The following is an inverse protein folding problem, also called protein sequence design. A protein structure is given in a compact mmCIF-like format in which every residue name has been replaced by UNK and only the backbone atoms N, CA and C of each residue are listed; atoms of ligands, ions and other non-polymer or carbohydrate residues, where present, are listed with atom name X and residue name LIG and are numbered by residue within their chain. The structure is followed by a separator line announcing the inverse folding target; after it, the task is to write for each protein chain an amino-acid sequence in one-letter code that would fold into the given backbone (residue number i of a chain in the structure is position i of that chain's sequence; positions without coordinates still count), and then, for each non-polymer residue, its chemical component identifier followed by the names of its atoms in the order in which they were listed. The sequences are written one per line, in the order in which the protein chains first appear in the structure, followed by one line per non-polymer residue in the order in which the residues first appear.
data_IF_513872947507
#
_entry.id   IF_513872947507
#
_cell.length_a   1.000
_cell.length_b   1.000
_cell.length_c   1.000
_cell.angle_alpha   90.00
_cell.angle_beta   90.00
_cell.angle_gamma   90.00
#
_symmetry.space_group_name_H-M   'P 1'
#
loop_
_entity.id
_entity.type
_entity.pdbx_description
1 polymer ?
#
# COMPACT_ATOMS: atom_id res chain seq x y z
N UNK A 1 -4.30 3.76 10.65
CA UNK A 1 -4.17 2.56 10.79
C UNK A 1 -2.79 2.51 10.41
N UNK A 2 -1.21 1.31 10.78
CA UNK A 2 -0.12 1.15 10.87
C UNK A 2 0.62 -0.14 11.36
N UNK A 3 1.56 -0.18 10.81
CA UNK A 3 2.42 -1.51 11.76
C UNK A 3 3.40 -0.80 12.87
N UNK A 4 4.28 0.47 12.42
CA UNK A 4 5.15 0.81 12.90
C UNK A 4 4.60 2.59 12.64
N UNK A 5 5.82 3.22 13.58
CA UNK A 5 5.66 4.97 13.42
C UNK A 5 6.94 5.38 13.90
N UNK A 6 7.43 6.32 13.95
CA UNK A 6 8.83 6.26 14.51
C UNK A 6 8.98 6.60 16.21
N UNK A 7 8.00 6.38 17.01
CA UNK A 7 8.06 6.54 18.81
C UNK A 7 8.33 4.98 18.38
N UNK A 8 7.65 4.24 17.44
CA UNK A 8 8.19 2.65 17.63
C UNK A 8 8.98 1.67 17.29
N UNK A 9 9.89 2.69 16.51
CA UNK A 9 10.89 2.25 15.43
C UNK A 9 11.69 2.81 16.75
N UNK A 10 11.96 3.77 17.14
CA UNK A 10 13.21 4.27 17.32
C UNK A 10 12.81 4.30 19.24
N UNK A 11 11.56 5.58 19.40
CA UNK A 11 11.36 5.38 21.39
C UNK A 11 11.82 4.42 22.15
N UNK A 12 10.32 3.73 21.70
CA UNK A 12 9.98 2.64 22.58
C UNK A 12 10.72 1.11 22.89
N UNK A 13 11.18 0.98 21.64
CA UNK A 13 11.81 -0.28 21.54
C UNK A 13 13.49 -0.40 20.95
N UNK A 14 13.58 0.60 19.73
CA UNK A 14 14.67 0.35 19.29
C UNK A 14 14.86 -0.68 18.53
N UNK A 15 13.34 -1.20 18.02
CA UNK A 15 13.69 -2.68 17.49
C UNK A 15 13.08 -2.16 16.11
N UNK A 16 13.68 -2.71 14.73
CA UNK A 16 13.13 -2.62 13.42
C UNK A 16 12.11 -3.16 13.23
N UNK A 17 11.13 -3.24 12.57
CA UNK A 17 10.07 -3.80 12.00
C UNK A 17 10.35 -5.45 11.75
N UNK A 18 11.33 -5.64 11.09
CA UNK A 18 11.89 -7.09 11.12
C UNK A 18 12.33 -7.73 12.44
N UNK A 19 12.90 -7.33 13.50
CA UNK A 19 12.89 -7.78 14.45
C UNK A 19 11.78 -7.51 15.46
N UNK A 20 10.73 -7.16 15.34
CA UNK A 20 9.60 -6.55 16.00
C UNK A 20 8.75 -7.84 16.12
N UNK A 21 8.22 -7.96 14.92
CA UNK A 21 7.29 -8.96 13.84
C UNK A 21 7.76 -9.91 12.83
N UNK A 22 8.93 -10.19 12.69
CA UNK A 22 9.93 -11.23 11.73
C UNK A 22 8.88 -11.03 10.51
N UNK A 23 8.27 -12.35 9.72
CA UNK A 23 7.57 -12.28 8.96
C UNK A 23 6.27 -11.83 9.06
N UNK A 24 5.74 -11.91 10.32
CA UNK A 24 4.75 -11.50 10.58
C UNK A 24 4.35 -9.79 9.87
N UNK A 25 5.26 -9.29 9.54
CA UNK A 25 5.14 -7.73 9.03
C UNK A 25 4.54 -7.99 7.39
N UNK A 26 4.69 -8.68 7.02
CA UNK A 26 3.81 -9.13 5.67
C UNK A 26 2.21 -9.10 6.12
N UNK A 27 1.89 -9.86 6.64
CA UNK A 27 -0.15 -9.98 7.22
C UNK A 27 -0.32 -9.29 7.66
N UNK A 28 0.44 -8.48 8.53
CA UNK A 28 0.25 -7.04 9.64
C UNK A 28 0.07 -5.75 8.99
N UNK A 29 0.83 -5.67 7.53
CA UNK A 29 0.83 -4.83 6.38
C UNK A 29 -0.33 -4.60 5.46
N UNK A 30 -0.52 -6.15 4.84
CA UNK A 30 -1.83 -6.72 4.46
C UNK A 30 -3.48 -6.06 5.56
N UNK A 31 -3.24 -6.46 6.59
CA UNK A 31 -4.33 -6.20 7.81
C UNK A 31 -4.47 -4.58 7.69
N UNK A 32 -3.02 -3.84 7.93
CA UNK A 32 -3.15 -2.37 8.24
C UNK A 32 -3.54 -1.29 6.64
N UNK A 33 -3.76 -2.13 5.22
CA UNK A 33 -4.12 -1.58 4.48
C UNK A 33 -5.58 -2.14 3.81
N UNK A 34 -6.27 -3.11 4.83
CA UNK A 34 -7.46 -3.42 4.44
C UNK A 34 -8.39 -2.99 5.68
N UNK A 35 -8.53 -2.59 6.66
CA UNK A 35 -8.99 -2.69 7.75
C UNK A 35 -9.70 -1.40 7.58
N UNK A 36 -10.26 -0.36 8.66
CA UNK A 36 -11.18 0.68 8.52
C UNK A 36 -10.01 1.83 8.72
N UNK A 37 -9.60 3.19 8.13
CA UNK A 37 -9.24 3.87 8.18
C UNK A 37 -8.11 4.22 7.05
N UNK A 38 -6.82 5.23 7.70
CA UNK A 38 -5.93 5.72 6.60
C UNK A 38 -4.81 5.22 6.60
N UNK A 39 -4.14 4.22 6.22
CA UNK A 39 -3.11 3.20 6.49
C UNK A 39 -1.82 4.97 6.24
N UNK A 40 -0.97 4.37 6.76
CA UNK A 40 0.58 5.12 6.92
C UNK A 40 1.52 3.81 6.55
N UNK A 41 2.40 4.45 6.00
CA UNK A 41 3.77 3.78 5.94
C UNK A 41 4.76 4.74 6.63
N UNK A 42 5.53 4.03 7.26
CA UNK A 42 7.10 4.62 8.15
C UNK A 42 7.89 4.97 7.00
N UNK A 43 9.36 5.79 7.35
CA UNK A 43 10.15 5.69 6.09
C UNK A 43 10.72 4.41 6.38
N UNK A 44 11.19 3.59 5.04
CA UNK A 44 11.87 2.47 5.24
C UNK A 44 11.08 1.71 5.26
N UNK A 45 9.85 1.46 5.54
CA UNK A 45 8.79 0.35 5.52
C UNK A 45 9.00 -0.53 4.06
N UNK A 46 9.15 0.36 3.12
CA UNK A 46 9.07 -0.29 1.57
C UNK A 46 10.58 -1.02 1.51
N UNK A 47 11.76 -0.69 2.25
CA UNK A 47 12.71 -1.50 2.03
C UNK A 47 12.77 -2.88 2.82
N UNK A 48 11.54 -3.12 3.52
CA UNK A 48 11.84 -4.00 4.88
C UNK A 48 11.65 -3.60 6.14
N UNK A 49 11.86 -2.66 6.33
CA UNK A 49 11.81 -2.14 7.72
C UNK A 49 13.31 -2.23 8.85
N UNK A 50 14.50 -3.04 8.03
CA UNK A 50 15.33 -3.54 8.94
C UNK A 50 16.10 -2.48 9.66
N UNK A 51 16.03 -0.90 9.79
CA UNK A 51 16.71 0.07 10.10
C UNK A 51 15.87 0.32 11.08
N UNK A 52 16.53 0.83 12.25
CA UNK A 52 15.75 1.75 13.22
C UNK A 52 16.32 3.09 12.64
N UNK A 53 15.50 3.95 12.77
CA UNK A 53 15.56 5.54 12.64
C UNK A 53 15.85 6.43 13.44
N UNK A 54 16.73 7.33 14.40
CA UNK A 54 16.55 8.15 14.99
C UNK A 54 16.43 9.30 14.42
N UNK A 55 15.35 9.76 14.64
CA UNK A 55 14.97 11.37 14.26
C UNK A 55 15.13 12.51 15.21
N UNK A 56 15.96 12.30 16.31
CA UNK A 56 16.79 13.61 16.77
C UNK A 56 18.34 13.51 15.86
N UNK A 57 19.16 12.30 15.34
CA UNK A 57 20.12 12.42 14.94
C UNK A 57 19.77 11.67 13.32
N UNK A 58 20.45 12.53 12.36
CA UNK A 58 20.30 12.90 11.01
C UNK A 58 20.78 11.24 10.82
N UNK A 59 19.89 10.23 10.83
CA UNK A 59 19.92 8.99 10.62
C UNK A 59 19.45 8.65 9.44
N UNK A 60 20.03 8.73 8.14
CA UNK A 60 19.36 8.13 6.60
C UNK A 60 19.41 6.60 6.68
N UNK A 61 18.17 6.67 5.42
CA UNK A 61 17.54 5.07 5.43
C UNK A 61 18.86 4.80 4.02
N UNK A 62 19.19 3.18 4.62
CA UNK A 62 19.33 2.59 3.79
C UNK A 62 18.72 2.31 2.26
N UNK A 63 18.47 2.63 1.38
CA UNK A 63 17.70 2.52 0.50
C UNK A 63 18.14 1.74 -0.29
N UNK A 64 19.68 0.70 -0.44
CA UNK A 64 20.09 -0.23 -1.04
C UNK A 64 19.75 -1.86 -0.21
N UNK A 65 18.95 -1.70 0.34
CA UNK A 65 18.36 -2.59 1.08
C UNK A 65 17.19 -3.21 0.90
N UNK A 66 16.85 -4.20 -0.26
CA UNK A 66 15.32 -3.91 -0.94
C UNK A 66 14.50 -5.54 -0.59
N UNK A 67 13.63 -5.22 0.04
CA UNK A 67 12.70 -5.96 0.39
C UNK A 67 11.84 -6.35 -0.89
N UNK A 68 11.82 -7.22 -1.81
CA UNK A 68 10.84 -6.95 -2.93
C UNK A 68 9.29 -7.97 -2.88
N UNK A 69 9.61 -8.46 -1.94
CA UNK A 69 8.43 -8.43 -1.13
C UNK A 69 7.58 -7.87 -0.76
N UNK A 70 8.10 -7.25 0.51
CA UNK A 70 7.26 -5.84 1.24
C UNK A 70 7.05 -4.89 -0.21
N UNK A 71 7.86 -4.24 -0.81
CA UNK A 71 7.82 -3.29 -1.95
C UNK A 71 6.54 -3.95 -2.89
N UNK A 72 6.13 -5.30 -3.51
CA UNK A 72 5.35 -5.72 -4.15
C UNK A 72 3.69 -5.78 -3.13
N UNK A 73 4.09 -6.00 -2.25
CA UNK A 73 2.91 -6.01 -1.51
C UNK A 73 2.26 -4.60 -1.15
N UNK A 74 3.32 -3.87 -0.87
CA UNK A 74 2.94 -2.67 -0.77
C UNK A 74 2.11 -1.90 -2.02
N UNK A 75 2.72 -1.60 -3.16
CA UNK A 75 2.29 -1.56 -4.35
C UNK A 75 0.96 -2.15 -4.41
N UNK A 76 0.84 -3.54 -4.39
CA UNK A 76 -0.54 -3.87 -4.69
C UNK A 76 -1.56 -3.64 -3.52
N UNK A 77 -1.12 -3.23 -2.45
CA UNK A 77 -2.10 -2.38 -1.44
C UNK A 77 -2.31 -1.08 -2.18
N UNK A 78 -1.17 -0.88 -2.24
CA UNK A 78 -2.04 0.84 -2.66
C UNK A 78 -2.76 0.65 -3.87
N UNK A 79 -2.55 0.12 -5.08
CA UNK A 79 -3.74 -0.18 -6.56
C UNK A 79 -5.09 -0.88 -5.78
N UNK A 80 -4.68 -1.29 -5.18
CA UNK A 80 -6.30 -2.25 -4.47
C UNK A 80 -7.01 -1.16 -3.64
N UNK A 81 -6.31 -0.20 -2.62
CA UNK A 81 -7.43 0.76 -1.57
C UNK A 81 -7.77 1.81 -2.89
N UNK A 82 -7.00 2.27 -4.18
CA UNK A 82 -7.45 3.36 -5.03
C UNK A 82 -8.92 2.31 -6.16
N UNK A 83 -8.55 1.27 -6.20
CA UNK A 83 -9.37 1.09 -7.31
C UNK A 83 -10.83 0.43 -6.54
N UNK A 84 -10.58 -0.29 -5.35
CA UNK A 84 -11.98 -0.98 -4.76
C UNK A 84 -12.55 0.12 -3.85
N UNK A 85 -13.92 0.42 -3.81
CA UNK A 85 -15.00 1.13 -2.75
C UNK A 85 -15.06 0.95 -2.16
N UNK A 86 -15.14 -0.64 -1.78
CA UNK A 86 -15.19 -1.71 -0.35
C UNK A 86 -14.06 -1.31 0.67
N UNK A 87 -12.92 -0.75 0.12
CA UNK A 87 -11.87 -0.12 1.02
C UNK A 87 -11.48 1.52 0.69
N UNK A 88 -12.33 2.17 0.58
CA UNK A 88 -12.67 3.64 0.39
C UNK A 88 -13.53 4.19 1.70
N UNK A 89 -12.84 4.74 2.52
CA UNK A 89 -13.17 5.17 3.62
C UNK A 89 -13.18 6.70 3.61
N UNK A 90 -15.09 6.74 3.11
CA UNK A 90 -15.70 7.81 2.68
C UNK A 90 -16.38 8.81 3.77
N UNK A 91 -15.11 9.91 3.87
CA UNK A 91 -15.07 10.64 4.89
C UNK A 91 -15.97 11.98 5.40
N UNK A 92 -17.39 11.54 3.88
CA UNK A 92 -18.28 12.86 3.98
C UNK A 92 -19.67 11.85 3.63
N UNK A 93 -19.63 10.94 3.37
CA UNK A 93 -20.60 9.77 3.11
C UNK A 93 -21.26 9.17 4.67
N UNK A 94 -22.41 8.71 4.36
CA UNK A 94 -23.19 8.06 5.37
C UNK A 94 -22.90 6.40 4.88
N UNK A 95 -22.59 6.49 4.09
CA UNK A 95 -22.10 4.97 3.15
C UNK A 95 -20.73 4.38 3.19
N UNK A 96 -20.23 4.19 4.71
CA UNK A 96 -19.27 3.87 4.75
C UNK A 96 -18.87 1.96 4.53
N UNK A 97 -17.84 1.31 4.30
CA UNK A 97 -17.34 -0.11 3.76
C UNK A 97 -18.01 -0.71 5.25
N UNK A 98 -18.74 -2.06 5.02
CA UNK A 98 -19.13 -2.51 6.15
C UNK A 98 -17.79 -3.67 6.53
N UNK A 99 -17.66 -4.01 7.65
CA UNK A 99 -16.36 -4.79 7.79
C UNK A 99 -17.03 -5.97 8.81
N UNK A 100 -16.81 -6.92 7.99
CA UNK A 100 -17.52 -8.53 8.54
C UNK A 100 -16.23 -9.45 8.92
N UNK A 101 -16.27 -9.49 10.35
CA UNK A 101 -15.31 -11.12 11.14
C UNK A 101 -16.15 -12.34 10.77
N UNK A 102 -15.20 -13.32 9.57
CA UNK A 102 -15.92 -14.50 9.08
C UNK A 102 -15.47 -15.62 10.14
N UNK A 103 -16.48 -16.52 10.00
CA UNK A 103 -16.02 -17.84 11.28
C UNK A 103 -14.67 -18.43 10.35
N UNK A 104 -13.69 -18.96 11.22
CA UNK A 104 -13.19 -20.10 10.64
C UNK A 104 -12.87 -20.95 11.20
N UNK A 105 -12.26 -22.06 11.07
CA UNK A 105 -12.13 -23.44 11.76
C UNK A 105 -10.64 -23.33 12.56
N UNK A 106 -9.73 -22.45 12.39
CA UNK A 106 -8.83 -22.34 13.19
C UNK A 106 -8.59 -20.73 13.20
N UNK A 107 -9.52 -20.23 14.40
CA UNK A 107 -9.16 -19.11 15.16
C UNK A 107 -8.51 -18.80 16.03
N UNK A 108 -7.31 -19.31 15.83
CA UNK A 108 -6.15 -18.99 16.74
C UNK A 108 -5.29 -18.48 15.72
N UNK A 109 -5.15 -18.87 14.90
CA UNK A 109 -4.20 -18.68 13.62
C UNK A 109 -4.14 -17.62 12.61
N UNK A 110 -5.92 -18.26 12.04
CA UNK A 110 -6.01 -17.46 10.90
C UNK A 110 -7.14 -16.24 11.41
N UNK A 111 -7.01 -14.85 10.30
CA UNK A 111 -8.39 -13.91 10.58
C UNK A 111 -8.88 -14.10 9.11
N UNK A 112 -9.95 -14.43 9.20
CA UNK A 112 -10.27 -13.76 8.26
C UNK A 112 -11.72 -12.42 7.87
N UNK A 113 -11.99 -11.73 7.04
CA UNK A 113 -12.99 -10.96 7.31
C UNK A 113 -13.43 -10.32 5.91
N UNK A 114 -14.18 -9.90 5.46
CA UNK A 114 -14.64 -9.06 4.46
C UNK A 114 -15.14 -7.69 4.68
N UNK A 115 -14.79 -6.55 3.75
CA UNK A 115 -15.41 -5.30 3.34
C UNK A 115 -16.05 -5.03 2.21
N UNK A 116 -17.33 -4.58 2.65
CA UNK A 116 -17.92 -4.39 1.53
C UNK A 116 -18.61 -2.99 1.45
N UNK A 117 -19.03 -2.55 0.59
CA UNK A 117 -19.78 -1.42 0.49
C UNK A 117 -20.27 -1.59 -1.13
N UNK A 118 -21.77 -1.69 -1.25
CA UNK A 118 -22.79 -1.86 -2.32
C UNK A 118 -21.85 -2.87 -3.30
N UNK A 119 -21.87 -3.08 -4.61
CA UNK A 119 -21.41 -4.62 -5.07
C UNK A 119 -19.95 -4.93 -4.61
N UNK A 120 -19.31 -3.73 -4.29
CA UNK A 120 -17.83 -3.96 -4.12
C UNK A 120 -17.48 -4.93 -2.89
N UNK A 121 -16.95 -6.31 -2.97
CA UNK A 121 -16.74 -6.98 -1.73
C UNK A 121 -15.06 -7.12 -1.76
N UNK A 122 -14.60 -7.32 -1.11
CA UNK A 122 -13.03 -7.52 -0.81
C UNK A 122 -13.51 -8.59 0.56
N UNK A 123 -12.66 -9.60 0.30
CA UNK A 123 -12.04 -10.88 1.28
C UNK A 123 -10.73 -11.34 1.73
N UNK A 124 -10.29 -10.88 2.98
CA UNK A 124 -9.32 -10.82 3.45
C UNK A 124 -8.91 -12.12 4.49
N UNK A 125 -7.97 -12.70 4.32
CA UNK A 125 -7.57 -14.30 4.83
C UNK A 125 -6.37 -14.44 5.06
N UNK A 126 -5.82 -14.22 6.34
CA UNK A 126 -4.44 -14.39 6.79
C UNK A 126 -4.13 -14.74 7.81
N UNK A 127 -2.95 -16.09 7.65
CA UNK A 127 -2.26 -16.72 8.78
C UNK A 127 -1.32 -16.18 9.64
N UNK A 128 -1.59 -15.92 10.85
CA UNK A 128 -0.63 -15.14 11.70
C UNK A 128 0.21 -16.26 12.17
N UNK A 129 0.15 -17.39 11.97
CA UNK A 129 0.64 -18.62 12.67
C UNK A 129 2.08 -18.86 11.98
N UNK A 130 2.55 -19.80 13.05
CA UNK A 130 3.91 -20.43 12.67
C UNK A 130 4.23 -21.26 11.85
N UNK A 131 3.08 -21.63 11.42
CA UNK A 131 3.34 -23.42 10.32
C UNK A 131 1.83 -23.02 9.51
N UNK A 132 2.05 -23.46 8.05
CA UNK A 132 0.68 -23.54 7.18
C UNK A 132 -0.17 -24.45 8.15
N UNK A 133 -1.55 -23.63 7.37
CA UNK A 133 -2.45 -24.48 7.70
C UNK A 133 -3.48 -24.49 6.86
N UNK A 134 -4.51 -25.66 7.13
CA UNK A 134 -6.09 -25.75 6.29
C UNK A 134 -6.89 -25.39 6.81
N UNK A 135 -7.48 -23.77 6.59
CA UNK A 135 -8.60 -23.24 7.65
C UNK A 135 -9.76 -22.93 6.66
N UNK A 136 -11.14 -23.66 6.65
CA UNK A 136 -12.40 -23.46 6.25
C UNK A 136 -12.96 -22.03 7.32
N UNK A 137 -13.43 -21.28 6.02
CA UNK A 137 -13.96 -19.95 6.41
C UNK A 137 -15.37 -20.15 5.77
N UNK A 138 -16.42 -19.50 6.80
CA UNK A 138 -17.49 -19.61 6.49
C UNK A 138 -17.84 -18.25 6.03
N UNK A 139 -19.30 -17.83 5.55
CA UNK A 139 -20.00 -16.84 5.57
C UNK A 139 -19.64 -15.92 4.11
N UNK A 140 -19.05 -16.64 3.47
CA UNK A 140 -18.00 -16.03 1.67
C UNK A 140 -19.78 -16.29 1.08
N UNK A 141 -19.66 -14.71 0.49
CA UNK A 141 -20.43 -14.40 -0.59
C UNK A 141 -20.07 -15.72 -1.48
N UNK A 142 -21.06 -16.48 -2.07
CA UNK A 142 -20.44 -17.53 -3.15
C UNK A 142 -20.74 -16.85 -4.75
N UNK A 143 -19.41 -17.01 -5.53
CA UNK A 143 -19.27 -16.48 -6.89
C UNK A 143 -18.24 -16.28 -7.38
N UNK A 144 -17.61 -15.55 -7.92
CA UNK A 144 -16.49 -15.03 -8.87
C UNK A 144 -15.72 -13.93 -7.82
N UNK A 145 -14.45 -14.25 -7.34
CA UNK A 145 -13.52 -13.60 -6.67
C UNK A 145 -11.76 -13.51 -7.88
N UNK A 146 -11.50 -12.24 -8.10
CA UNK A 146 -10.84 -12.11 -8.62
C UNK A 146 -9.40 -11.93 -7.61
N UNK A 147 -8.57 -12.98 -7.64
CA UNK A 147 -7.45 -12.87 -6.39
C UNK A 147 -6.00 -11.54 -6.76
N UNK A 148 -6.19 -10.46 -5.64
CA UNK A 148 -5.45 -9.71 -6.37
C UNK A 148 -4.05 -9.80 -4.83
N UNK A 149 -3.70 -10.18 -4.03
CA UNK A 149 -2.90 -10.08 -3.06
C UNK A 149 -2.39 -11.57 -2.82
N UNK A 150 -1.58 -12.67 -2.83
CA UNK A 150 -1.15 -14.04 -2.46
C UNK A 150 0.49 -13.74 -1.86
N UNK A 151 0.47 -14.66 -0.61
CA UNK A 151 1.61 -13.89 -0.29
C UNK A 151 2.65 -15.35 -0.91
N UNK A 152 2.45 -16.41 -1.69
CA UNK A 152 3.40 -17.31 -2.40
C UNK A 152 3.38 -16.75 -3.98
N UNK A 153 2.41 -15.99 -4.18
CA UNK A 153 2.89 -15.17 -5.79
C UNK A 153 2.71 -13.93 -5.63
N UNK A 154 4.49 -13.18 -6.08
CA UNK A 154 3.61 -11.66 -6.15
C UNK A 154 3.33 -11.39 -7.69
N UNK A 155 2.06 -11.27 -7.15
CA UNK A 155 1.22 -11.16 -9.03
C UNK A 155 1.44 -9.16 -9.30
N UNK A 156 2.53 -9.64 -10.23
CA UNK A 156 2.73 -8.60 -11.36
C UNK A 156 1.83 -8.50 -12.32
N UNK A 157 1.09 -7.08 -12.48
CA UNK A 157 0.45 -6.93 -13.76
C UNK A 157 -0.79 -7.06 -13.64
N UNK A 158 -1.73 -6.79 -14.57
CA UNK A 158 -3.36 -6.82 -14.25
C UNK A 158 -4.13 -7.40 -14.48
N UNK A 159 -3.57 -8.88 -14.81
CA UNK A 159 -4.04 -10.48 -15.04
C UNK A 159 -4.53 -10.71 -13.64
N UNK A 160 -5.00 -10.92 -13.33
CA UNK A 160 -6.25 -11.09 -12.32
C UNK A 160 -6.48 -13.27 -11.99
N UNK A 161 -6.03 -13.32 -11.23
CA UNK A 161 -6.90 -14.78 -11.31
C UNK A 161 -7.63 -15.02 -10.85
N UNK A 162 -9.13 -15.48 -11.51
CA UNK A 162 -10.60 -15.60 -11.40
C UNK A 162 -10.23 -17.12 -10.42
N UNK A 163 -11.51 -16.73 -9.68
CA UNK A 163 -11.54 -18.13 -8.49
C UNK A 163 -13.08 -17.79 -7.88
N UNK A 164 -13.81 -19.31 -8.31
CA UNK A 164 -15.10 -19.13 -8.15
C UNK A 164 -15.12 -19.75 -6.31
N UNK A 165 -15.73 -18.80 -5.27
CA UNK A 165 -15.64 -19.28 -3.71
C UNK A 165 -16.86 -19.66 -3.63
N UNK A 166 -16.96 -20.45 -2.95
CA UNK A 166 -18.40 -21.12 -1.92
C UNK A 166 -18.67 -20.34 -0.81
N UNK A 167 -19.75 -20.32 -0.12
CA UNK A 167 -20.20 -19.70 0.95
C UNK A 167 -19.39 -20.32 1.97
N UNK A 168 -19.14 -21.39 2.15
CA UNK A 168 -17.96 -22.17 3.07
C UNK A 168 -16.56 -22.63 2.02
N UNK A 169 -15.43 -22.51 2.52
CA UNK A 169 -14.12 -22.37 1.47
C UNK A 169 -13.18 -22.40 1.91
N UNK A 170 -12.57 -23.77 1.80
CA UNK A 170 -10.87 -24.32 2.26
C UNK A 170 -9.49 -23.32 1.72
N UNK A 171 -9.21 -22.99 2.66
CA UNK A 171 -7.51 -21.83 2.30
C UNK A 171 -6.92 -22.84 2.97
N UNK A 172 -5.41 -22.90 1.86
CA UNK A 172 -4.57 -23.67 2.23
C UNK A 172 -3.45 -22.40 2.77
N UNK A 173 -2.65 -22.11 3.88
CA UNK A 173 -2.08 -21.02 3.67
C UNK A 173 -0.93 -21.42 4.40
N UNK A 174 0.33 -20.98 3.70
CA UNK A 174 1.66 -21.33 4.89
C UNK A 174 2.00 -20.20 5.95
N UNK A 175 2.89 -20.81 6.71
CA UNK A 175 3.30 -19.95 7.61
C UNK A 175 3.16 -18.28 7.21
N UNK A 176 2.42 -17.33 8.19
CA UNK A 176 2.64 -16.13 7.68
C UNK A 176 2.19 -15.96 6.27
N UNK A 177 1.32 -17.08 5.91
CA UNK A 177 0.37 -17.03 4.41
C UNK A 177 -0.81 -15.63 4.30
N UNK A 178 -0.98 -14.93 3.53
CA UNK A 178 -2.20 -13.76 3.08
C UNK A 178 -2.62 -14.29 1.56
N UNK A 179 -3.94 -14.09 1.55
CA UNK A 179 -5.01 -13.86 0.43
C UNK A 179 -5.51 -12.48 0.77
N UNK A 180 -6.08 -11.99 -0.44
CA UNK A 180 -6.92 -10.97 -0.44
C UNK A 180 -7.41 -11.30 -2.03
N UNK A 181 -8.90 -10.75 -2.25
CA UNK A 181 -9.57 -11.30 -3.05
C UNK A 181 -10.46 -10.32 -3.11
N UNK A 182 -10.83 -10.22 -4.40
CA UNK A 182 -12.29 -8.92 -4.84
C UNK A 182 -13.10 -9.43 -5.10
N UNK A 183 -14.25 -9.02 -5.35
CA UNK A 183 -15.81 -9.24 -6.01
C UNK A 183 -16.45 -7.96 -6.12
N UNK A 184 -17.13 -8.19 -7.29
CA UNK A 184 -17.55 -6.84 -7.60
C UNK A 184 -17.40 -6.15 -8.68
N UNK A 185 -17.92 -4.81 -8.92
CA UNK A 185 -16.75 -3.75 -10.05
C UNK A 185 -16.05 -2.55 -9.49
N UNK A 186 -15.13 -3.05 -10.02
CA UNK A 186 -13.59 -2.40 -10.06
C UNK A 186 -12.74 -1.78 -11.07
N UNK A 187 -12.31 -0.76 -11.54
CA UNK A 187 -11.54 -0.50 -12.37
C UNK A 187 -10.37 -1.27 -12.42
N UNK A 188 -10.00 -1.62 -13.90
CA UNK A 188 -8.82 -2.44 -14.09
C UNK A 188 -7.23 -0.80 -13.58
N UNK A 189 -6.38 -1.87 -12.74
CA UNK A 189 -5.23 -1.00 -11.76
C UNK A 189 -4.21 -1.78 -12.72
N UNK A 190 -3.18 -1.37 -13.11
CA UNK A 190 -1.78 -1.41 -13.40
C UNK A 190 -0.90 -1.11 -11.81
N UNK A 191 -0.62 -2.52 -11.18
CA UNK A 191 0.10 -1.66 -10.05
C UNK A 191 1.65 -1.09 -10.40
N UNK A 192 2.07 -1.71 -11.64
CA UNK A 192 3.61 -1.16 -12.24
C UNK A 192 3.84 0.70 -12.16
N UNK A 193 1.89 1.11 -12.99
CA UNK A 193 1.73 2.51 -13.14
C UNK A 193 1.78 3.48 -11.73
N UNK A 194 1.34 2.73 -10.69
CA UNK A 194 1.26 4.03 -8.93
C UNK A 194 2.21 3.68 -8.66
N UNK A 195 3.92 3.40 -8.87
CA UNK A 195 4.92 3.41 -7.95
C UNK A 195 6.01 4.20 -8.76
N UNK A 196 5.73 5.11 -10.11
CA UNK A 196 6.47 5.80 -10.57
C UNK A 196 6.11 6.58 -9.88
N UNK A 197 7.08 7.71 -9.20
CA UNK A 197 6.45 8.96 -9.10
C UNK A 197 6.94 9.15 -10.67
N UNK A 198 6.24 9.68 -11.55
CA UNK A 198 6.19 9.83 -12.79
C UNK A 198 7.22 11.03 -12.69
N UNK A 199 8.27 10.87 -13.43
CA UNK A 199 9.17 11.94 -13.84
C UNK A 199 7.87 12.65 -14.47
N UNK A 200 7.58 13.72 -13.99
CA UNK A 200 6.75 14.97 -14.26
C UNK A 200 7.93 14.91 -15.37
N UNK A 201 8.30 14.71 -15.86
CA UNK A 201 8.21 15.36 -17.52
C UNK A 201 7.02 15.74 -18.18
N UNK A 202 6.93 17.24 -17.38
CA UNK A 202 6.56 17.78 -17.84
C UNK A 202 6.09 17.98 -19.45
N UNK A 203 5.08 17.35 -20.08
CA UNK A 203 4.41 17.94 -20.77
C UNK A 203 3.87 19.14 -21.17
N UNK A 204 4.95 19.63 -20.10
CA UNK A 204 4.46 21.76 -20.42
C UNK A 204 5.84 21.52 -21.43
N UNK A 205 4.64 21.67 -22.45
CA UNK A 205 5.75 22.24 -23.72
C UNK A 205 6.17 23.62 -22.87
N UNK A 206 7.00 23.62 -23.15
CA UNK A 206 8.20 24.64 -22.41
C UNK A 206 8.01 26.39 -22.97
N UNK A 207 7.06 26.64 -22.42
CA UNK A 207 6.81 28.24 -22.46
C UNK A 207 7.33 29.21 -22.91
N UNK A 208 8.79 29.08 -22.62
CA UNK A 208 9.50 29.68 -23.64
C UNK A 208 9.81 30.88 -21.88
N UNK A 209 8.59 31.14 -21.09
CA UNK A 209 8.67 32.47 -19.96
C UNK A 209 9.97 32.21 -18.98
N UNK A 210 9.81 33.16 -18.39
CA UNK A 210 10.92 33.79 -17.11
C UNK A 210 9.81 33.07 -15.76
N UNK A 211 10.14 32.91 -15.05
CA UNK A 211 9.94 32.34 -13.44
C UNK A 211 10.65 32.77 -12.49
N UNK A 212 10.35 33.63 -11.51
CA UNK A 212 10.99 34.08 -10.25
C UNK A 212 11.20 32.46 -9.82
N UNK A 213 11.93 32.54 -8.54
CA UNK A 213 12.49 30.99 -7.22
C UNK A 213 10.83 30.88 -6.58
N UNK A 214 9.86 31.76 -6.87
CA UNK A 214 8.62 31.32 -6.34
C UNK A 214 7.48 30.70 -6.70
N UNK A 215 7.89 30.45 -8.80
CA UNK A 215 7.30 30.56 -9.45
C UNK A 215 6.50 31.06 -10.16
N UNK A 216 6.69 32.57 -9.61
CA UNK A 216 5.79 33.67 -10.68
C UNK A 216 6.22 33.96 -12.11
N UNK A 217 5.02 33.91 -12.90
CA UNK A 217 5.60 34.14 -14.40
C UNK A 217 6.30 35.41 -14.40
N UNK A 218 7.31 36.03 -15.14
CA UNK A 218 7.84 37.38 -15.67
C UNK A 218 8.13 37.42 -16.72
N UNK A 219 7.71 38.61 -17.64
CA UNK A 219 8.29 38.90 -19.40
C UNK A 219 9.92 38.37 -19.46
N UNK A 220 10.52 39.06 -18.49
CA UNK A 220 11.95 39.39 -18.65
C UNK A 220 12.59 39.63 -17.47
N UNK A 221 13.90 39.18 -16.68
CA UNK A 221 14.14 39.76 -15.40
C UNK A 221 14.54 41.04 -15.54
N UNK A 222 14.41 42.18 -15.07
CA UNK A 222 15.26 43.43 -14.91
C UNK A 222 15.90 43.80 -13.54
N UNK A 223 16.26 43.13 -12.70
CA UNK A 223 16.98 42.94 -11.55
C UNK A 223 18.00 41.62 -11.69
N UNK A 224 19.17 41.69 -11.21
CA UNK A 224 20.31 40.45 -11.00
C UNK A 224 19.47 39.91 -9.61
N UNK A 225 19.53 38.44 -10.36
CA UNK A 225 19.08 37.35 -9.36
C UNK A 225 18.77 36.38 -10.51
N UNK A 226 18.54 35.14 -9.59
CA UNK A 226 18.35 33.90 -9.83
C UNK A 226 17.28 33.61 -10.35
N UNK A 227 16.63 33.29 -11.45
CA UNK A 227 15.42 32.88 -12.11
C UNK A 227 15.46 31.33 -12.94
N UNK A 228 13.90 31.35 -13.38
CA UNK A 228 14.07 29.83 -14.34
C UNK A 228 13.67 30.29 -15.43
N UNK A 229 14.24 29.70 -16.69
CA UNK A 229 13.91 29.41 -17.93
C UNK A 229 14.43 28.57 -18.55
N UNK A 230 13.06 27.98 -19.09
CA UNK A 230 13.26 26.37 -20.08
C UNK A 230 13.50 25.55 -18.89
N UNK A 231 12.90 25.64 -17.46
CA UNK A 231 13.66 24.72 -16.91
C UNK A 231 14.52 24.88 -16.23
N UNK A 232 15.40 25.79 -16.42
CA UNK A 232 16.95 25.94 -15.86
C UNK A 232 17.54 26.79 -15.12
N UNK A 233 17.85 26.68 -14.14
CA UNK A 233 17.93 28.18 -13.37
C UNK A 233 18.89 29.24 -13.82
N UNK A 234 18.90 30.11 -14.17
CA UNK A 234 19.55 31.44 -14.71
C UNK A 234 19.95 32.02 -13.56
N UNK A 235 21.61 32.47 -13.41
CA UNK A 235 21.73 33.99 -13.34
C UNK A 235 21.58 35.37 -13.71
N UNK A 236 21.25 36.34 -13.53
CA UNK A 236 20.94 37.42 -14.02
C UNK A 236 22.15 38.42 -13.50
N UNK A 237 23.11 38.69 -14.28
CA UNK A 237 24.65 39.95 -13.46
C UNK A 237 24.06 41.00 -13.74
N UNK A 238 22.95 41.77 -14.43
CA UNK A 238 23.21 43.11 -14.67
C UNK A 238 22.87 43.65 -13.54
#
# INVERSE_FOLDING_TARGET
SYITNHDQNFNESKKTLTQKYGDNRYPLTVLAYTVYGMPLIYNGQETGGNQALDYFNDTKINWNTQDEKMLNTLRTLFALKHAVSALSDARQSSDNPTTTLLNVSDNTSVLAYTRTLDDSQVLVVLNMGTTATSATVEGITAGEWSLWLDSETIAQGTSRKQTTLNATHTFNLDAKGYRVYVSGTYPEQNVNQHTAIRSIRSSQQDDGRWYTLTGQPILRPTKRGLYIHHGKKIMINQ
#
